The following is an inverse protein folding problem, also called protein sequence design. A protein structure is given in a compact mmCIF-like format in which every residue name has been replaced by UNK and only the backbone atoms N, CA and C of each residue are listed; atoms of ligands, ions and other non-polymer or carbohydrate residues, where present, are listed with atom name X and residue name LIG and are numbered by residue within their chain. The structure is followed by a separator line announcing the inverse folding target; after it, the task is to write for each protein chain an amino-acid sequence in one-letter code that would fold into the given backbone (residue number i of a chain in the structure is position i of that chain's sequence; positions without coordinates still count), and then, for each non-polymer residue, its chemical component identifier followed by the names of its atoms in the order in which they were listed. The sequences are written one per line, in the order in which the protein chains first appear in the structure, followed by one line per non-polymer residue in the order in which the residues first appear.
data_IF_996203943091
#
_entry.id   IF_996203943091
#
_cell.length_a   1.000
_cell.length_b   1.000
_cell.length_c   1.000
_cell.angle_alpha   90.00
_cell.angle_beta   90.00
_cell.angle_gamma   90.00
#
_symmetry.space_group_name_H-M   'P 1'
#
loop_
_entity.id
_entity.type
_entity.pdbx_description
1 polymer ?
#
# COMPACT_ATOMS: atom_id res chain seq x y z
N UNK A 1 32.30 2.56 33.90
CA UNK A 1 33.06 2.69 33.07
C UNK A 1 32.75 1.13 32.22
N UNK A 2 31.04 1.27 31.45
CA UNK A 2 31.40 1.92 30.72
C UNK A 2 32.01 2.14 29.33
N UNK A 3 32.51 0.78 28.63
CA UNK A 3 33.02 0.64 27.61
C UNK A 3 32.02 -0.16 26.93
N UNK A 4 31.99 0.94 25.78
CA UNK A 4 31.12 1.35 24.62
C UNK A 4 30.31 -0.13 23.97
N UNK A 5 29.19 -0.37 23.82
CA UNK A 5 28.03 -0.89 22.78
C UNK A 5 28.48 -0.23 21.15
N UNK A 6 29.68 -0.80 20.71
CA UNK A 6 29.76 -0.67 18.93
C UNK A 6 28.94 -1.52 18.61
N UNK A 7 27.07 -1.42 18.26
CA UNK A 7 26.43 -1.83 17.75
C UNK A 7 26.85 -2.06 16.10
N UNK A 8 27.48 -2.68 15.19
CA UNK A 8 27.99 -2.49 13.95
C UNK A 8 26.32 -3.60 13.45
N UNK A 9 25.85 -2.72 12.79
CA UNK A 9 24.46 -3.27 11.95
C UNK A 9 24.98 -3.96 10.76
N UNK A 10 25.09 -5.24 10.44
CA UNK A 10 25.65 -6.31 9.52
C UNK A 10 24.60 -6.23 8.46
N UNK A 11 24.30 -5.33 7.36
CA UNK A 11 23.03 -5.81 6.64
C UNK A 11 23.75 -7.20 5.92
N UNK A 12 23.14 -8.33 5.81
CA UNK A 12 23.41 -8.84 5.44
C UNK A 12 22.37 -9.09 3.88
N UNK A 13 23.39 -9.02 3.41
CA UNK A 13 22.68 -8.91 1.60
C UNK A 13 22.35 -10.24 1.28
N UNK A 14 21.71 -11.08 1.05
CA UNK A 14 21.91 -12.55 1.11
C UNK A 14 21.72 -12.85 -0.41
N UNK A 15 22.23 -12.89 -1.46
CA UNK A 15 22.79 -13.43 -2.64
C UNK A 15 21.90 -14.51 -2.88
N UNK A 16 20.48 -14.93 -3.17
CA UNK A 16 20.36 -16.00 -3.59
C UNK A 16 19.89 -15.89 -5.07
N UNK A 17 21.17 -16.55 -6.02
CA UNK A 17 20.67 -16.34 -7.59
C UNK A 17 20.51 -17.89 -7.75
N UNK A 18 19.11 -17.69 -8.36
CA UNK A 18 17.90 -19.12 -9.25
C UNK A 18 17.69 -18.16 -9.87
N UNK A 19 17.59 -17.92 -11.27
CA UNK A 19 17.36 -17.73 -12.65
C UNK A 19 16.02 -17.34 -12.38
N UNK A 20 15.80 -16.13 -12.14
CA UNK A 20 14.47 -15.41 -12.12
C UNK A 20 14.77 -13.94 -11.73
N UNK A 21 15.61 -12.70 -12.44
CA UNK A 21 15.62 -11.37 -11.94
C UNK A 21 14.27 -11.21 -10.87
N UNK A 22 14.86 -10.74 -9.51
CA UNK A 22 13.59 -9.77 -8.67
C UNK A 22 13.51 -8.81 -9.30
N UNK A 23 12.22 -8.67 -10.20
CA UNK A 23 12.19 -7.39 -10.65
C UNK A 23 11.49 -6.52 -9.28
N UNK A 24 12.39 -6.36 -8.59
CA UNK A 24 11.74 -5.48 -7.15
C UNK A 24 12.52 -3.96 -7.55
N UNK A 25 12.35 -3.14 -7.31
CA UNK A 25 12.56 -1.64 -6.93
C UNK A 25 12.34 -0.84 -5.88
N UNK A 26 13.11 -0.55 -4.88
CA UNK A 26 12.62 0.30 -3.90
C UNK A 26 12.50 1.84 -4.67
N UNK A 27 11.36 2.65 -4.12
CA UNK A 27 10.59 3.91 -4.61
C UNK A 27 11.37 4.93 -4.19
N UNK A 28 12.11 5.98 -5.02
CA UNK A 28 12.75 6.76 -4.61
C UNK A 28 11.88 7.79 -4.00
N UNK A 29 12.73 9.13 -3.16
CA UNK A 29 11.33 9.95 -2.88
C UNK A 29 10.41 10.59 -3.28
N UNK A 30 10.97 10.95 -4.33
CA UNK A 30 9.84 11.71 -5.61
C UNK A 30 8.93 10.64 -5.97
N UNK A 31 8.95 9.72 -5.87
CA UNK A 31 8.12 8.42 -6.31
C UNK A 31 6.93 8.24 -5.07
N UNK A 32 7.81 7.97 -4.01
CA UNK A 32 6.68 7.77 -2.89
C UNK A 32 5.80 9.29 -2.51
N UNK A 33 6.42 10.41 -2.92
CA UNK A 33 5.69 11.86 -2.65
C UNK A 33 4.46 11.37 -3.40
N UNK A 34 4.49 11.06 -4.93
CA UNK A 34 3.96 10.96 -5.86
C UNK A 34 2.48 9.83 -6.04
N UNK A 35 3.07 8.75 -5.07
CA UNK A 35 2.29 7.77 -4.63
C UNK A 35 1.47 8.30 -3.47
N UNK A 36 2.00 9.10 -2.71
CA UNK A 36 1.26 9.55 -1.54
C UNK A 36 0.03 10.66 -1.99
N UNK A 37 0.45 11.09 -2.63
CA UNK A 37 -0.81 12.49 -3.71
C UNK A 37 -1.41 11.79 -4.48
N UNK A 38 -1.25 10.59 -5.16
CA UNK A 38 -2.40 9.69 -5.84
C UNK A 38 -3.49 9.29 -4.22
N UNK A 39 -3.22 8.83 -3.62
CA UNK A 39 -3.83 7.69 -2.36
C UNK A 39 -4.43 9.01 -1.41
N UNK A 40 -4.02 10.33 -1.64
CA UNK A 40 -4.84 11.47 -0.74
C UNK A 40 -6.02 12.18 -1.64
N UNK A 41 -6.01 12.14 -2.93
CA UNK A 41 -6.14 12.71 -3.66
C UNK A 41 -8.20 12.44 -3.52
N UNK A 42 -8.80 13.13 -3.62
CA UNK A 42 -10.32 13.00 -3.44
C UNK A 42 -11.32 12.66 -4.67
N UNK A 43 -11.33 11.38 -5.00
CA UNK A 43 -12.24 11.08 -5.90
C UNK A 43 -13.65 10.88 -5.73
N UNK A 44 -14.40 11.36 -6.81
CA UNK A 44 -15.85 11.13 -6.90
C UNK A 44 -16.29 10.13 -7.30
N UNK A 45 -17.12 9.40 -6.90
CA UNK A 45 -18.21 8.26 -6.77
C UNK A 45 -19.36 8.75 -7.26
N UNK A 46 -20.08 8.25 -8.74
CA UNK A 46 -21.39 8.97 -9.16
C UNK A 46 -22.08 8.01 -8.35
N UNK A 47 -22.99 8.54 -7.86
CA UNK A 47 -24.44 7.52 -7.35
C UNK A 47 -25.41 7.50 -8.46
N UNK A 48 -25.63 6.68 -9.11
CA UNK A 48 -26.67 6.10 -10.04
C UNK A 48 -27.86 6.35 -9.29
N UNK A 49 -28.65 7.70 -10.42
CA UNK A 49 -30.45 7.74 -9.77
C UNK A 49 -30.51 9.01 -8.74
N UNK A 50 -30.90 9.02 -8.14
CA UNK A 50 -30.74 9.66 -6.78
C UNK A 50 -29.88 9.34 -5.87
N UNK A 51 -28.87 8.74 -5.50
CA UNK A 51 -28.08 8.47 -4.70
C UNK A 51 -26.87 10.01 -4.86
N UNK A 52 -26.31 10.50 -4.15
CA UNK A 52 -25.12 11.33 -3.94
C UNK A 52 -24.05 10.60 -4.47
N UNK A 53 -23.29 12.07 -5.22
CA UNK A 53 -22.20 11.62 -5.09
C UNK A 53 -21.18 11.60 -3.90
N UNK A 54 -20.70 10.56 -3.95
CA UNK A 54 -19.48 10.31 -2.94
C UNK A 54 -18.28 10.65 -3.20
N UNK A 55 -17.19 11.45 -2.16
CA UNK A 55 -16.42 12.02 -2.59
C UNK A 55 -15.06 11.76 -1.00
N UNK A 56 -14.28 10.41 -1.96
CA UNK A 56 -13.51 9.62 -0.95
C UNK A 56 -11.77 9.70 -1.29
N UNK A 57 -11.20 9.76 -0.37
CA UNK A 57 -9.81 9.12 -0.79
C UNK A 57 -9.45 8.05 -1.03
N UNK A 58 -8.68 7.71 -1.41
CA UNK A 58 -8.06 6.01 -1.99
C UNK A 58 -7.69 5.26 -0.36
N UNK A 59 -6.85 6.30 0.08
CA UNK A 59 -6.44 5.53 1.27
C UNK A 59 -7.13 5.32 2.38
N UNK A 60 -8.72 5.95 1.98
CA UNK A 60 -9.83 5.77 3.48
C UNK A 60 -10.70 4.34 2.89
N UNK A 61 -10.92 4.63 1.57
CA UNK A 61 -11.48 3.82 1.02
C UNK A 61 -10.84 2.27 1.08
N UNK A 62 -9.20 1.87 0.57
CA UNK A 62 -8.85 1.07 0.66
C UNK A 62 -8.69 0.73 2.62
N UNK A 63 -8.00 1.63 3.05
CA UNK A 63 -8.33 0.76 4.72
C UNK A 63 -9.62 0.24 5.23
N UNK A 64 -11.03 1.14 4.54
CA UNK A 64 -12.25 0.54 5.12
C UNK A 64 -12.31 -0.79 4.54
N UNK A 65 -12.15 -0.98 3.36
CA UNK A 65 -12.64 -1.68 2.62
C UNK A 65 -11.34 -3.29 3.13
N UNK A 66 -10.49 -3.52 3.75
CA UNK A 66 -10.11 -4.08 4.02
C UNK A 66 -10.09 -4.55 5.60
N UNK A 67 -10.52 -3.88 6.77
CA UNK A 67 -10.62 -3.39 7.75
C UNK A 67 -11.89 -4.69 7.61
N UNK A 68 -12.68 -4.43 6.64
CA UNK A 68 -14.56 -5.68 6.85
C UNK A 68 -13.96 -6.31 5.84
N UNK A 69 -13.25 -6.58 5.19
CA UNK A 69 -12.74 -8.45 4.59
C UNK A 69 -12.01 -8.91 5.83
N UNK A 70 -11.41 -8.29 6.59
CA UNK A 70 -10.54 -9.05 8.00
C UNK A 70 -11.06 -9.10 9.24
N UNK A 71 -12.24 -8.28 9.24
CA UNK A 71 -13.07 -8.22 10.63
C UNK A 71 -13.93 -9.96 10.34
N UNK A 72 -14.68 -10.21 11.71
CA UNK A 72 -15.00 -11.85 11.91
C UNK A 72 -16.20 -11.42 11.31
N UNK A 73 -16.75 -12.66 10.86
CA UNK A 73 -18.32 -12.75 10.25
C UNK A 73 -19.37 -12.25 11.62
N UNK A 74 -18.41 -12.22 13.06
CA UNK A 74 -20.04 -12.51 13.85
C UNK A 74 -19.96 -10.73 14.08
N UNK A 75 -19.10 -9.72 13.71
CA UNK A 75 -19.09 -8.59 13.33
C UNK A 75 -19.39 -7.99 12.04
N UNK A 76 -20.12 -8.55 11.23
CA UNK A 76 -20.95 -8.40 9.61
C UNK A 76 -19.29 -8.33 9.12
N UNK A 77 -18.19 -8.75 8.92
CA UNK A 77 -17.35 -8.94 8.36
C UNK A 77 -17.01 -9.70 7.70
N UNK A 78 -15.86 -10.08 6.71
CA UNK A 78 -16.11 -11.64 5.87
C UNK A 78 -14.61 -12.56 6.30
N UNK A 79 -14.34 -12.28 7.36
CA UNK A 79 -13.00 -13.38 7.92
C UNK A 79 -12.09 -13.46 6.68
N UNK A 80 -11.61 -12.84 6.11
CA UNK A 80 -10.77 -12.64 5.02
C UNK A 80 -9.77 -12.12 5.38
N UNK A 81 -8.20 -12.94 5.40
CA UNK A 81 -7.18 -12.25 5.55
C UNK A 81 -6.89 -11.93 4.16
N UNK A 82 -6.46 -10.75 4.44
CA UNK A 82 -6.17 -9.80 3.34
C UNK A 82 -4.06 -9.90 3.34
N UNK A 83 -3.64 -10.33 2.40
CA UNK A 83 -2.00 -10.49 2.29
C UNK A 83 -1.31 -9.22 1.96
N UNK A 84 -1.74 -8.37 0.53
CA UNK A 84 -1.32 -7.25 0.34
C UNK A 84 -2.22 -6.93 -0.42
N UNK A 85 -1.91 -5.14 -0.50
CA UNK A 85 -2.86 -4.14 -1.07
C UNK A 85 -1.93 -3.78 -2.16
N UNK A 86 -2.10 -3.69 -4.01
CA UNK A 86 -1.24 -3.08 -4.79
C UNK A 86 -1.76 -2.24 -5.50
N UNK A 87 -1.64 -0.69 -6.02
CA UNK A 87 -1.66 0.07 -6.84
C UNK A 87 -0.81 -0.72 -7.92
N UNK A 88 -2.13 -0.36 -9.40
CA UNK A 88 -1.95 -1.11 -10.75
C UNK A 88 -2.49 0.13 -11.83
N UNK A 89 -2.35 -0.89 -12.64
CA UNK A 89 -2.84 0.35 -14.32
C UNK A 89 -1.97 1.43 -14.10
N UNK A 90 -2.16 2.72 -14.75
CA UNK A 90 -1.79 3.65 -15.38
C UNK A 90 -1.52 4.84 -14.19
N UNK A 91 -2.35 4.85 -12.89
CA UNK A 91 -1.50 5.27 -11.62
C UNK A 91 -0.31 4.71 -11.00
N UNK A 92 0.07 3.57 -11.62
CA UNK A 92 1.87 2.56 -11.07
C UNK A 92 2.37 3.76 -11.96
N UNK A 93 2.40 3.60 -13.42
CA UNK A 93 3.24 3.76 -13.90
C UNK A 93 3.42 5.41 -13.90
N UNK A 94 2.58 6.39 -13.44
CA UNK A 94 2.66 7.89 -13.32
C UNK A 94 3.32 8.29 -12.04
N UNK A 95 2.81 6.87 -10.93
CA UNK A 95 4.10 6.90 -9.63
C UNK A 95 5.31 6.93 -10.66
N UNK A 96 5.87 6.07 -11.07
CA UNK A 96 7.25 5.69 -11.56
C UNK A 96 7.98 6.66 -12.51
N UNK A 97 7.08 7.36 -13.46
CA UNK A 97 8.01 8.58 -14.38
C UNK A 97 8.13 9.94 -13.40
#
# INVERSE_FOLDING_TARGET
MLDDMKSESSYTSSEDSCGGGEHHAVLSYEQVRRLNDVMDEVVSIHGRGNFPTLHVRLRELVAGVRARLEAAQSEGGAGISVRDVRLNGGAASHVLT
#
